data_IF_901441197634
#
_entry.id   IF_901441197634
#
_cell.length_a   1.000
_cell.length_b   1.000
_cell.length_c   1.000
_cell.angle_alpha   90.00
_cell.angle_beta   90.00
_cell.angle_gamma   90.00
#
_symmetry.space_group_name_H-M   'P 1'
#
loop_
_entity.id
_entity.type
_entity.pdbx_description
1 polymer ?
#
# COMPACT_ATOMS: atom_id res chain seq x y z
N UNK A 1 41.26 -58.28 -7.67
CA UNK A 1 40.88 -59.07 -7.21
C UNK A 1 39.39 -59.78 -8.23
N UNK A 2 39.93 -60.74 -9.48
CA UNK A 2 39.04 -60.85 -10.42
C UNK A 2 38.36 -62.51 -10.22
N UNK A 3 37.30 -62.74 -10.55
CA UNK A 3 36.68 -63.87 -11.06
C UNK A 3 35.77 -63.61 -12.42
N UNK A 4 36.30 -64.24 -13.51
CA UNK A 4 35.36 -65.01 -14.76
C UNK A 4 35.36 -66.71 -14.90
N UNK A 5 34.15 -66.83 -15.37
CA UNK A 5 34.32 -67.80 -15.67
C UNK A 5 34.12 -68.16 -17.38
N UNK A 6 34.72 -69.14 -18.18
CA UNK A 6 35.18 -69.20 -19.71
C UNK A 6 34.09 -70.09 -20.13
N UNK A 7 33.82 -69.79 -21.93
CA UNK A 7 33.45 -70.08 -23.08
C UNK A 7 32.15 -71.08 -22.57
N UNK A 8 31.86 -71.25 -24.02
CA UNK A 8 31.68 -70.71 -25.57
C UNK A 8 30.70 -72.13 -26.09
N UNK A 9 29.55 -71.52 -26.97
CA UNK A 9 28.73 -72.34 -28.11
C UNK A 9 28.63 -71.31 -29.40
N UNK A 10 29.39 -71.99 -30.25
CA UNK A 10 29.57 -71.64 -31.38
C UNK A 10 27.81 -71.93 -32.19
N UNK A 11 27.53 -70.70 -33.23
CA UNK A 11 26.39 -71.14 -34.65
C UNK A 11 25.19 -70.57 -33.49
N UNK A 12 24.53 -69.37 -34.14
CA UNK A 12 23.45 -68.96 -34.77
C UNK A 12 23.40 -67.58 -34.75
N UNK A 13 22.18 -67.54 -36.17
CA UNK A 13 21.91 -65.87 -36.41
C UNK A 13 22.56 -64.69 -35.98
N UNK A 14 23.53 -63.85 -37.26
CA UNK A 14 23.50 -62.99 -37.51
C UNK A 14 22.40 -62.21 -38.29
N UNK A 15 21.22 -62.53 -38.87
CA UNK A 15 20.08 -62.16 -39.23
C UNK A 15 18.60 -61.82 -38.95
N UNK A 16 19.06 -61.59 -37.48
CA UNK A 16 17.67 -61.34 -36.91
C UNK A 16 18.22 -59.77 -35.66
N UNK A 17 19.43 -59.34 -35.75
CA UNK A 17 19.20 -58.27 -34.73
C UNK A 17 18.67 -56.94 -35.13
N UNK A 18 19.32 -57.15 -36.72
CA UNK A 18 19.19 -55.50 -37.51
C UNK A 18 17.84 -55.34 -37.90
N UNK A 19 16.56 -56.37 -38.02
CA UNK A 19 15.26 -55.95 -38.17
C UNK A 19 14.78 -55.80 -36.80
N UNK A 20 14.93 -56.33 -35.38
CA UNK A 20 14.79 -55.79 -34.35
C UNK A 20 14.86 -54.22 -33.75
N UNK A 21 16.37 -53.94 -34.25
CA UNK A 21 16.79 -52.45 -33.75
C UNK A 21 16.28 -51.62 -34.97
N UNK A 22 15.92 -52.25 -36.03
CA UNK A 22 15.19 -51.17 -36.65
C UNK A 22 13.61 -50.25 -36.24
N UNK A 23 13.01 -51.63 -36.16
CA UNK A 23 11.10 -51.87 -35.36
C UNK A 23 11.45 -50.96 -34.09
N UNK A 24 12.68 -51.56 -32.86
CA UNK A 24 12.75 -50.56 -31.98
C UNK A 24 13.16 -49.22 -32.22
N UNK A 25 13.75 -48.94 -32.95
CA UNK A 25 13.99 -47.13 -33.42
C UNK A 25 12.58 -46.73 -34.03
N UNK A 26 12.01 -47.38 -34.67
CA UNK A 26 10.82 -46.88 -35.56
C UNK A 26 9.65 -46.23 -34.46
N UNK A 27 9.58 -47.48 -33.52
CA UNK A 27 8.67 -47.37 -32.45
C UNK A 27 8.99 -46.48 -31.16
N UNK A 28 10.35 -45.71 -31.28
CA UNK A 28 10.86 -44.98 -30.12
C UNK A 28 10.73 -43.75 -30.87
N UNK A 29 10.86 -43.12 -31.97
CA UNK A 29 10.41 -42.09 -33.13
C UNK A 29 8.81 -42.16 -33.10
N UNK A 30 8.25 -43.01 -33.27
CA UNK A 30 6.91 -42.92 -33.23
C UNK A 30 6.32 -42.04 -32.06
N UNK A 31 6.84 -42.85 -30.82
CA UNK A 31 6.67 -42.50 -29.48
C UNK A 31 7.23 -40.76 -29.08
N UNK A 32 8.44 -40.34 -29.44
CA UNK A 32 8.36 -39.13 -29.56
C UNK A 32 7.91 -38.08 -30.53
N UNK A 33 7.53 -38.47 -31.45
CA UNK A 33 6.59 -37.85 -32.51
C UNK A 33 5.35 -37.28 -31.87
N UNK A 34 4.68 -38.46 -31.16
CA UNK A 34 3.27 -38.40 -30.46
C UNK A 34 3.35 -37.83 -29.53
N UNK A 35 4.54 -37.71 -28.30
CA UNK A 35 4.41 -37.27 -27.40
C UNK A 35 4.52 -35.15 -27.67
N UNK A 36 5.31 -35.41 -28.47
CA UNK A 36 5.34 -34.06 -29.31
C UNK A 36 3.96 -33.01 -29.80
N UNK A 37 3.38 -33.92 -30.42
CA UNK A 37 2.01 -33.64 -30.83
C UNK A 37 1.36 -33.38 -29.37
N UNK A 38 1.44 -34.19 -28.78
CA UNK A 38 0.21 -34.26 -27.03
C UNK A 38 0.62 -32.98 -26.40
N UNK A 39 2.15 -32.72 -26.26
CA UNK A 39 2.44 -31.49 -25.70
C UNK A 39 2.11 -30.13 -26.17
N UNK A 40 2.41 -30.17 -27.73
CA UNK A 40 1.86 -28.76 -28.58
C UNK A 40 0.76 -29.09 -28.65
N UNK A 41 -0.52 -29.46 -28.70
CA UNK A 41 -1.83 -29.60 -28.54
C UNK A 41 -2.03 -29.13 -27.03
N UNK A 42 -1.41 -29.62 -25.92
CA UNK A 42 -1.48 -29.12 -24.20
C UNK A 42 -1.47 -27.44 -24.64
N UNK A 43 0.01 -27.15 -24.76
CA UNK A 43 0.44 -25.67 -25.09
C UNK A 43 -0.81 -24.95 -26.08
N UNK A 44 -1.18 -25.71 -26.47
CA UNK A 44 -2.31 -24.34 -27.94
C UNK A 44 -3.29 -24.72 -27.03
N UNK A 45 -4.15 -25.11 -26.39
CA UNK A 45 -5.52 -25.59 -25.69
C UNK A 45 -5.13 -24.81 -24.32
N UNK A 46 -4.34 -24.68 -23.54
CA UNK A 46 -3.94 -24.04 -22.24
C UNK A 46 -3.77 -22.28 -23.40
N UNK A 47 -3.22 -22.02 -23.77
CA UNK A 47 -2.86 -20.78 -24.70
C UNK A 47 -4.56 -20.30 -25.24
N UNK A 48 -5.01 -20.95 -25.84
CA UNK A 48 -6.52 -20.56 -26.25
C UNK A 48 -7.32 -20.49 -25.10
N UNK A 49 -7.23 -21.33 -23.49
CA UNK A 49 -8.15 -21.00 -22.58
C UNK A 49 -7.98 -20.08 -22.13
N UNK A 50 -6.70 -19.49 -22.15
CA UNK A 50 -5.92 -17.73 -21.47
C UNK A 50 -6.04 -16.99 -22.17
N UNK A 51 -6.84 -16.87 -23.77
CA UNK A 51 -6.93 -15.69 -24.82
C UNK A 51 -8.65 -15.73 -24.50
N UNK A 52 -9.33 -16.61 -24.13
CA UNK A 52 -11.16 -16.99 -23.65
C UNK A 52 -11.17 -16.09 -22.68
N UNK A 53 -10.35 -16.70 -21.57
CA UNK A 53 -10.40 -15.43 -20.23
C UNK A 53 -10.23 -14.10 -20.26
N UNK A 54 -8.97 -13.66 -21.00
CA UNK A 54 -9.00 -12.51 -21.85
C UNK A 54 -9.98 -11.70 -21.85
N UNK A 55 -10.67 -12.62 -22.94
CA UNK A 55 -11.53 -11.63 -23.82
C UNK A 55 -13.07 -11.75 -22.70
N UNK A 56 -13.47 -12.38 -22.16
CA UNK A 56 -14.50 -12.56 -20.66
C UNK A 56 -14.03 -11.43 -19.91
N UNK A 57 -12.94 -11.27 -19.57
CA UNK A 57 -12.49 -10.24 -18.77
C UNK A 57 -13.15 -8.94 -19.19
N UNK A 58 -12.30 -9.04 -20.77
CA UNK A 58 -12.31 -7.62 -21.56
C UNK A 58 -13.52 -7.05 -21.37
N UNK A 59 -14.70 -8.18 -22.21
CA UNK A 59 -16.18 -7.86 -21.90
C UNK A 59 -16.65 -7.57 -20.75
N UNK A 60 -16.16 -8.28 -19.74
CA UNK A 60 -16.72 -7.53 -18.67
C UNK A 60 -16.20 -5.91 -18.10
N UNK A 61 -15.47 -5.81 -18.37
CA UNK A 61 -14.67 -4.60 -18.17
C UNK A 61 -15.19 -3.22 -19.01
N UNK A 62 -15.69 -3.63 -19.72
CA UNK A 62 -16.26 -3.03 -21.50
C UNK A 62 -17.75 -2.59 -21.16
N UNK A 63 -18.66 -4.00 -20.15
CA UNK A 63 -20.32 -3.18 -19.50
C UNK A 63 -19.34 -2.55 -18.36
N UNK A 64 -18.57 -2.54 -17.11
CA UNK A 64 -18.58 -2.01 -16.10
C UNK A 64 -18.51 -0.22 -16.81
N UNK A 65 -17.26 0.03 -18.10
CA UNK A 65 -17.45 1.09 -18.26
C UNK A 65 -18.35 1.72 -18.80
N UNK A 66 -19.75 0.83 -19.60
CA UNK A 66 -20.79 1.29 -20.25
C UNK A 66 -21.48 1.84 -18.79
N UNK A 67 -21.56 1.02 -17.42
CA UNK A 67 -22.25 0.99 -16.66
C UNK A 67 -21.75 2.67 -15.60
N UNK A 68 -20.89 2.94 -15.57
CA UNK A 68 -20.03 4.10 -15.19
C UNK A 68 -20.62 5.11 -16.25
N UNK A 69 -20.26 4.93 -17.65
CA UNK A 69 -21.05 6.11 -18.46
C UNK A 69 -22.31 6.72 -18.61
N UNK A 70 -23.54 5.55 -18.12
CA UNK A 70 -24.73 5.90 -17.54
C UNK A 70 -25.00 6.90 -16.43
N UNK A 71 -24.08 5.58 -15.22
CA UNK A 71 -24.41 6.63 -13.87
C UNK A 71 -23.57 8.29 -13.98
N UNK A 72 -22.42 8.27 -14.88
CA UNK A 72 -22.12 10.16 -14.87
C UNK A 72 -23.18 10.62 -15.96
N UNK A 73 -23.64 9.93 -17.24
CA UNK A 73 -24.63 10.53 -17.59
C UNK A 73 -25.69 11.16 -17.23
N UNK A 74 -26.63 10.37 -16.60
CA UNK A 74 -27.58 10.44 -15.34
C UNK A 74 -27.90 11.34 -14.47
N UNK A 75 -26.44 11.55 -13.57
CA UNK A 75 -25.92 12.16 -12.60
C UNK A 75 -25.51 13.78 -13.51
N UNK A 76 -25.04 14.51 -15.03
CA UNK A 76 -25.17 15.31 -15.06
C UNK A 76 -26.57 16.26 -15.41
N UNK A 77 -27.87 15.92 -15.42
CA UNK A 77 -28.90 16.69 -15.72
C UNK A 77 -29.23 17.51 -14.23
N UNK A 78 -28.67 16.84 -13.24
CA UNK A 78 -29.28 17.35 -12.01
C UNK A 78 -27.97 18.49 -11.24
N UNK A 79 -27.06 18.50 -12.11
CA UNK A 79 -25.97 19.85 -12.18
C UNK A 79 -26.47 21.12 -12.09
N UNK A 80 -27.61 22.14 -11.42
CA UNK A 80 -27.78 23.07 -11.82
C UNK A 80 -26.14 24.30 -11.67
N UNK A 81 -26.37 25.02 -12.62
CA UNK A 81 -25.02 25.77 -12.53
C UNK A 81 -24.42 26.45 -11.56
N UNK A 82 -24.03 26.51 -10.63
CA UNK A 82 -23.25 27.17 -9.43
C UNK A 82 -23.04 28.79 -9.93
N UNK A 83 -24.11 29.73 -9.47
CA UNK A 83 -23.85 30.75 -9.73
C UNK A 83 -22.79 31.43 -9.27
N UNK A 84 -21.78 31.54 -9.95
CA UNK A 84 -20.58 31.81 -9.45
C UNK A 84 -20.81 33.64 -8.47
N UNK A 85 -20.78 33.53 -7.13
CA UNK A 85 -20.64 33.66 -5.93
C UNK A 85 -19.29 33.23 -5.26
N UNK A 86 -18.32 33.77 -5.68
CA UNK A 86 -17.12 33.75 -4.43
C UNK A 86 -17.75 34.20 -3.36
N UNK A 87 -17.61 33.58 -2.04
CA UNK A 87 -17.29 34.33 -0.90
C UNK A 87 -15.61 34.66 -0.53
N UNK A 88 -16.03 36.40 -0.84
CA UNK A 88 -14.91 37.02 -0.11
C UNK A 88 -14.67 36.16 0.96
N UNK A 89 -13.59 36.20 1.80
CA UNK A 89 -13.21 35.78 2.73
C UNK A 89 -12.93 37.47 2.81
N UNK A 90 -13.36 37.43 4.59
CA UNK A 90 -13.50 38.93 5.15
C UNK A 90 -12.08 38.79 5.76
N UNK A 91 -11.12 39.69 4.85
CA UNK A 91 -9.90 40.42 5.39
C UNK A 91 -9.89 40.49 6.91
N UNK A 92 -8.98 39.48 7.35
CA UNK A 92 -8.97 39.80 9.03
C UNK A 92 -7.90 41.50 8.65
N UNK A 93 -8.97 42.39 9.69
CA UNK A 93 -8.71 43.88 10.15
C UNK A 93 -7.53 43.53 11.01
N UNK A 94 -6.13 43.95 10.29
CA UNK A 94 -4.85 44.33 11.32
C UNK A 94 -4.46 45.61 11.98
N UNK A 95 -5.63 45.28 13.25
CA UNK A 95 -4.92 46.41 14.09
C UNK A 95 -3.93 46.25 14.63
N UNK A 96 -3.27 47.45 14.20
CA UNK A 96 -1.29 47.70 14.69
C UNK A 96 -1.46 48.18 16.10
N UNK A 97 -2.09 47.54 17.00
CA UNK A 97 -1.38 47.83 18.28
C UNK A 97 0.16 48.94 18.31
N UNK A 98 0.24 50.38 17.74
CA UNK A 98 1.24 50.99 18.10
C UNK A 98 1.59 51.53 19.92
N UNK A 99 2.27 50.86 20.58
CA UNK A 99 2.81 50.94 21.51
C UNK A 99 3.97 52.30 21.35
N UNK A 100 3.99 53.75 21.80
CA UNK A 100 5.02 54.27 21.92
C UNK A 100 6.33 53.66 22.79
N UNK A 101 7.33 53.25 22.20
CA UNK A 101 8.99 53.01 23.07
C UNK A 101 8.81 54.11 24.01
N UNK A 102 9.03 53.98 25.24
CA UNK A 102 9.26 54.64 26.08
C UNK A 102 10.90 54.83 25.85
N UNK A 103 11.38 56.30 26.21
CA UNK A 103 13.14 56.64 25.85
C UNK A 103 13.09 56.33 27.32
N UNK A 104 14.52 55.91 26.91
CA UNK A 104 15.50 55.54 28.97
C UNK A 104 16.24 56.55 28.96
N UNK A 105 16.63 57.57 29.85
CA UNK A 105 17.37 58.46 29.96
C UNK A 105 18.62 58.44 30.43
N UNK A 106 19.69 58.74 29.87
CA UNK A 106 21.25 58.40 30.33
C UNK A 106 21.57 58.76 31.77
N UNK A 107 22.11 57.44 32.49
CA UNK A 107 22.39 57.63 33.89
C UNK A 107 24.01 57.53 33.76
N UNK A 108 24.40 58.45 34.35
CA UNK A 108 26.15 58.09 34.49
C UNK A 108 26.94 57.21 35.33
N UNK A 109 27.92 56.93 35.40
CA UNK A 109 28.18 55.98 36.02
C UNK A 109 29.22 55.46 37.17
N UNK A 110 29.19 55.30 38.39
CA UNK A 110 30.12 55.25 39.80
C UNK A 110 29.66 54.16 40.10
N UNK A 111 30.44 53.55 41.20
CA UNK A 111 31.94 52.25 41.11
C UNK A 111 31.31 51.45 41.57
N UNK A 112 32.00 49.76 40.49
CA UNK A 112 32.02 48.53 40.96
C UNK A 112 32.28 48.19 42.59
N UNK A 113 31.31 47.15 42.64
CA UNK A 113 31.81 45.96 43.98
C UNK A 113 31.64 45.15 43.21
N UNK A 114 32.74 44.23 43.55
CA UNK A 114 33.05 42.55 42.82
C UNK A 114 32.69 42.00 43.45
N UNK A 115 31.77 41.27 43.94
CA UNK A 115 30.81 40.05 44.40
C UNK A 115 30.86 38.59 43.49
N UNK A 116 31.92 37.96 43.74
CA UNK A 116 32.76 36.81 43.53
C UNK A 116 31.20 35.74 43.27
N UNK A 117 31.72 35.16 41.77
CA UNK A 117 31.04 34.17 40.94
C UNK A 117 30.59 32.85 42.62
N UNK A 118 29.07 32.22 42.91
CA UNK A 118 28.93 31.25 43.12
C UNK A 118 28.31 30.70 42.05
N UNK A 119 28.69 29.74 40.82
CA UNK A 119 27.73 29.44 40.00
C UNK A 119 27.00 28.28 40.86
N UNK A 120 25.38 28.92 41.01
CA UNK A 120 24.56 27.42 41.11
C UNK A 120 24.06 27.11 39.37
N UNK A 121 24.26 26.38 39.47
CA UNK A 121 23.67 25.42 37.92
C UNK A 121 21.76 25.61 38.25
N UNK A 122 20.66 26.30 37.94
CA UNK A 122 19.71 25.60 37.79
C UNK A 122 19.48 24.79 36.36
N UNK A 123 18.98 23.68 37.10
CA UNK A 123 18.41 22.85 35.46
C UNK A 123 17.69 23.37 34.69
N UNK A 124 18.04 23.40 33.16
CA UNK A 124 16.83 24.28 32.36
C UNK A 124 16.15 23.10 32.24
N UNK A 125 14.74 23.43 32.47
CA UNK A 125 14.04 22.78 32.05
C UNK A 125 13.71 22.58 30.25
N UNK A 126 14.27 21.15 29.90
CA UNK A 126 14.03 20.84 28.49
C UNK A 126 12.66 21.25 27.97
N UNK A 127 12.68 22.39 27.12
CA UNK A 127 11.31 22.30 26.81
C UNK A 127 11.23 22.07 25.80
N UNK A 128 10.66 20.46 25.44
CA UNK A 128 10.31 19.78 24.58
C UNK A 128 9.40 20.68 24.00
N UNK A 129 9.51 20.64 21.95
CA UNK A 129 8.94 21.19 21.33
C UNK A 129 7.79 20.88 21.23
N UNK A 130 6.90 22.00 21.81
CA UNK A 130 5.06 21.13 21.86
C UNK A 130 4.72 21.30 20.24
N UNK A 131 4.10 20.35 20.20
CA UNK A 131 3.26 19.62 18.94
C UNK A 131 2.64 21.23 18.47
N UNK A 132 2.70 21.91 17.58
CA UNK A 132 1.79 22.90 17.32
C UNK A 132 0.01 22.31 17.54
N UNK A 133 -0.53 22.63 17.93
CA UNK A 133 -2.21 22.39 18.54
C UNK A 133 -2.44 22.58 16.93
N UNK A 134 -2.63 22.33 16.03
CA UNK A 134 -3.42 22.35 14.60
C UNK A 134 -4.70 22.87 14.98
N UNK A 135 -5.12 24.28 15.29
CA UNK A 135 -6.07 25.25 15.40
C UNK A 135 -7.29 24.23 14.13
N UNK A 136 -7.97 23.34 14.10
CA UNK A 136 -9.02 22.53 13.10
C UNK A 136 -10.01 23.34 12.57
N UNK A 137 -9.30 24.29 12.03
CA UNK A 137 -10.43 25.64 11.37
C UNK A 137 -10.01 26.56 10.33
N UNK A 138 -8.64 25.83 9.78
CA UNK A 138 -8.12 26.69 8.15
C UNK A 138 -8.57 26.11 7.58
N UNK A 139 -9.27 26.62 6.53
CA UNK A 139 -9.59 26.44 4.92
C UNK A 139 -9.25 25.98 4.04
N UNK A 140 -7.67 26.51 4.51
CA UNK A 140 -6.25 26.07 3.76
C UNK A 140 -5.50 24.58 4.17
N UNK A 141 -6.01 23.95 4.85
CA UNK A 141 -5.38 22.33 5.48
C UNK A 141 -5.08 21.59 4.09
N UNK A 142 -4.08 22.47 3.55
CA UNK A 142 -3.39 21.29 2.44
C UNK A 142 -2.72 19.87 2.88
N UNK A 143 -2.98 18.92 2.75
CA UNK A 143 -1.76 17.84 3.25
C UNK A 143 -0.52 17.77 2.10
N UNK A 144 0.67 17.48 3.18
CA UNK A 144 2.03 17.61 2.68
C UNK A 144 2.27 16.57 1.47
N UNK A 145 3.38 17.26 0.59
CA UNK A 145 3.37 16.35 -0.72
C UNK A 145 3.58 15.28 -0.46
N UNK A 146 3.30 14.41 -1.38
CA UNK A 146 2.74 12.78 -1.37
C UNK A 146 1.66 12.33 -0.51
N UNK A 147 1.07 12.75 0.01
CA UNK A 147 0.02 12.59 0.85
C UNK A 147 -1.16 12.70 0.42
N UNK A 148 -2.30 11.99 0.81
CA UNK A 148 -3.71 11.96 -0.02
C UNK A 148 -4.66 12.72 0.85
N UNK A 149 -5.17 13.32 0.67
CA UNK A 149 -6.07 13.90 1.71
C UNK A 149 -7.50 13.46 1.84
N UNK A 150 -8.62 13.43 2.77
CA UNK A 150 -9.74 12.35 2.84
C UNK A 150 -10.26 12.87 4.22
N UNK A 151 -11.31 13.64 3.87
CA UNK A 151 -12.21 14.43 5.18
C UNK A 151 -10.85 15.31 5.79
N UNK A 152 -11.00 15.05 6.75
CA UNK A 152 -9.77 15.97 7.58
C UNK A 152 -8.62 15.48 7.72
N UNK A 153 -8.41 14.44 7.44
CA UNK A 153 -6.85 13.50 7.29
C UNK A 153 -6.56 13.43 6.48
N UNK A 154 -5.40 13.30 6.78
CA UNK A 154 -4.10 12.79 5.38
C UNK A 154 -3.34 11.36 5.71
N UNK A 155 -3.29 10.69 4.12
CA UNK A 155 -2.70 9.42 4.55
C UNK A 155 -1.48 9.46 3.38
N UNK A 156 -0.71 8.29 4.00
CA UNK A 156 0.33 8.29 2.80
C UNK A 156 0.69 6.85 2.95
N UNK A 157 1.11 6.46 1.44
CA UNK A 157 1.22 5.03 1.25
C UNK A 157 2.21 4.49 0.70
N UNK A 158 3.01 4.02 1.63
CA UNK A 158 4.64 3.60 1.60
C UNK A 158 4.46 2.17 0.63
N UNK A 159 5.11 2.37 -0.14
CA UNK A 159 5.51 1.03 -1.16
C UNK A 159 6.47 0.01 -0.63
N UNK A 160 7.29 0.52 0.58
CA UNK A 160 8.13 -0.47 1.39
C UNK A 160 7.89 -1.80 1.67
N UNK A 161 8.23 -2.57 1.36
CA UNK A 161 7.77 -3.90 1.89
C UNK A 161 9.00 -3.97 3.15
N UNK A 162 7.67 -4.10 4.25
CA UNK A 162 8.40 -4.24 5.68
C UNK A 162 7.48 -5.07 6.74
N UNK A 163 7.97 -5.29 7.90
CA UNK A 163 6.96 -5.97 9.17
C UNK A 163 5.73 -5.24 9.38
N UNK A 164 5.04 -5.53 9.97
CA UNK A 164 4.25 -4.44 10.61
C UNK A 164 4.76 -3.54 11.57
N UNK A 165 5.58 -4.17 12.50
CA UNK A 165 6.13 -2.99 13.31
C UNK A 165 7.20 -2.58 13.23
N UNK A 166 8.03 -2.52 11.99
CA UNK A 166 8.66 -1.76 11.54
C UNK A 166 8.13 -0.51 10.32
N UNK A 167 6.78 -1.14 9.65
CA UNK A 167 5.69 0.00 9.17
C UNK A 167 5.31 0.93 9.82
N UNK A 168 4.97 0.36 11.42
CA UNK A 168 4.17 1.61 12.11
C UNK A 168 5.32 2.60 12.90
N UNK A 169 6.51 1.82 13.53
CA UNK A 169 7.32 2.77 13.74
C UNK A 169 8.21 3.96 12.49
N UNK A 170 8.18 3.28 11.30
CA UNK A 170 8.38 4.27 9.90
C UNK A 170 7.18 5.34 9.85
N UNK A 171 5.76 5.19 10.27
CA UNK A 171 4.93 6.03 9.87
C UNK A 171 4.65 7.11 11.05
N UNK A 172 5.37 6.61 12.72
CA UNK A 172 5.64 7.21 13.40
C UNK A 172 6.90 8.26 13.12
N UNK A 173 7.66 7.93 12.95
CA UNK A 173 8.98 8.91 12.20
C UNK A 173 8.60 10.32 11.50
N UNK A 174 7.30 9.53 10.87
CA UNK A 174 6.74 11.14 9.68
C UNK A 174 5.63 11.56 10.21
N UNK A 175 5.38 11.47 11.56
CA UNK A 175 4.39 12.29 12.39
C UNK A 175 2.95 11.58 12.02
N UNK A 176 2.87 10.18 11.28
CA UNK A 176 1.30 9.85 11.31
C UNK A 176 1.35 8.53 12.56
N UNK A 177 0.31 7.57 12.22
CA UNK A 177 0.17 6.38 13.04
C UNK A 177 0.08 5.01 11.59
N UNK A 178 -0.05 3.91 11.81
CA UNK A 178 -1.03 3.17 11.01
C UNK A 178 -2.50 3.17 11.19
N UNK A 179 -3.04 3.21 9.71
CA UNK A 179 -4.38 3.62 9.05
C UNK A 179 -5.70 2.89 10.26
N UNK A 180 -6.06 3.88 11.19
CA UNK A 180 -7.55 3.14 11.77
C UNK A 180 -8.44 3.43 10.44
N UNK A 181 -9.51 3.00 10.23
CA UNK A 181 -10.79 2.28 9.82
C UNK A 181 -11.82 2.92 10.54
N UNK A 182 -12.32 4.02 10.71
CA UNK A 182 -13.59 4.30 11.52
C UNK A 182 -14.97 4.59 10.08
N UNK A 183 -14.83 4.25 9.26
CA UNK A 183 -16.01 4.45 7.99
C UNK A 183 -15.71 3.69 6.94
N UNK A 184 -16.67 3.46 6.55
CA UNK A 184 -17.07 2.63 5.12
C UNK A 184 -16.71 3.45 4.04
N UNK A 185 -16.82 4.78 4.16
CA UNK A 185 -16.22 5.99 3.08
C UNK A 185 -14.56 5.74 3.02
N UNK A 186 -14.02 6.00 4.40
CA UNK A 186 -12.44 5.81 4.83
C UNK A 186 -12.41 4.45 3.83
N UNK A 187 -12.83 3.37 4.34
CA UNK A 187 -12.42 2.00 3.65
C UNK A 187 -12.18 2.22 2.46
N UNK A 188 -13.35 2.72 1.67
CA UNK A 188 -13.41 2.59 0.26
C UNK A 188 -13.07 3.50 -0.41
N UNK A 189 -12.42 4.55 0.10
CA UNK A 189 -11.38 5.90 -0.17
C UNK A 189 -9.69 4.84 -0.30
N UNK A 190 -9.59 4.04 0.65
CA UNK A 190 -7.93 3.43 0.65
C UNK A 190 -8.19 2.25 -0.08
N UNK A 191 -9.24 1.77 -0.47
CA UNK A 191 -9.50 0.61 -1.20
C UNK A 191 -9.06 0.83 -2.97
N UNK A 192 -9.72 2.41 -2.74
CA UNK A 192 -9.63 2.89 -4.50
C UNK A 192 -8.48 3.30 -4.58
N UNK A 193 -7.71 4.18 -3.84
CA UNK A 193 -6.49 4.56 -3.89
C UNK A 193 -4.91 3.37 -3.80
N UNK A 194 -5.11 2.19 -3.50
CA UNK A 194 -4.73 0.92 -3.60
C UNK A 194 -4.40 0.37 -4.92
N UNK A 195 -5.53 0.28 -5.14
CA UNK A 195 -5.57 -0.06 -6.60
C UNK A 195 -4.97 1.10 -8.22
N UNK A 196 -5.23 2.01 -7.45
CA UNK A 196 -4.87 3.12 -8.31
C UNK A 196 -3.21 3.08 -8.17
N UNK A 197 -2.52 3.05 -6.92
CA UNK A 197 -1.11 3.04 -6.51
C UNK A 197 -0.78 1.39 -7.50
N UNK A 198 -1.51 0.40 -7.25
CA UNK A 198 -0.77 -1.06 -7.60
C UNK A 198 -1.63 -1.69 -9.08
N UNK A 199 -2.45 -0.73 -9.14
CA UNK A 199 -3.27 -1.18 -10.86
C UNK A 199 -3.30 -2.46 -10.62
N UNK A 200 -3.20 -3.61 -11.86
CA UNK A 200 -3.49 -5.45 -11.73
C UNK A 200 -2.50 -5.95 -10.79
N UNK A 201 -1.78 -4.98 -9.61
CA UNK A 201 -1.09 -6.17 -8.94
C UNK A 201 -1.39 -6.17 -7.40
N UNK A 202 -1.73 -7.44 -7.10
CA UNK A 202 -2.01 -7.46 -6.19
C UNK A 202 -0.84 -7.13 -5.12
N UNK A 203 -0.65 -6.19 -4.31
CA UNK A 203 -0.34 -5.82 -3.09
C UNK A 203 -0.26 -5.34 -1.90
N UNK A 204 -0.44 -6.20 -0.67
CA UNK A 204 -0.94 -5.48 0.71
C UNK A 204 -0.29 -4.72 1.36
N UNK A 205 -1.13 -3.89 1.82
CA UNK A 205 -1.02 -2.60 3.12
C UNK A 205 -1.15 -2.70 4.20
N UNK A 206 -0.11 -2.76 4.92
CA UNK A 206 -0.08 -2.52 6.46
C UNK A 206 -1.63 -1.79 7.24
N UNK A 207 -2.86 -2.34 7.77
CA UNK A 207 -3.12 -1.17 8.64
C UNK A 207 -2.87 -1.04 10.41
N UNK A 208 -3.60 -0.40 11.26
CA UNK A 208 -3.20 -0.59 12.29
C UNK A 208 -3.89 -1.48 13.16
N UNK A 209 -4.85 -2.37 12.45
CA UNK A 209 -5.20 -3.68 13.72
C UNK A 209 -4.32 -4.45 13.47
N UNK A 210 -3.80 -4.99 15.06
CA UNK A 210 -3.64 -5.97 15.68
C UNK A 210 -4.12 -6.92 16.76
N UNK A 211 -3.39 -8.14 16.86
CA UNK A 211 -3.98 -9.08 18.09
C UNK A 211 -2.64 -9.26 18.42
N UNK A 212 -1.39 -8.79 18.46
CA UNK A 212 0.07 -9.18 18.91
C UNK A 212 -0.31 -9.36 20.45
N UNK A 213 -0.73 -8.02 21.20
CA UNK A 213 -0.92 -7.73 22.50
C UNK A 213 -1.83 -9.27 23.26
N UNK A 214 -2.58 -9.80 22.51
CA UNK A 214 -3.65 -10.83 23.35
C UNK A 214 -4.38 -11.59 22.24
N UNK A 215 -3.71 -13.33 21.40
CA UNK A 215 -4.24 -13.52 20.28
C UNK A 215 -5.97 -13.65 20.66
N UNK A 216 -6.96 -13.30 18.89
CA UNK A 216 -7.91 -13.35 19.07
C UNK A 216 -9.37 -11.85 19.43
N UNK A 217 -7.97 -11.34 20.39
CA UNK A 217 -8.32 -9.93 20.70
C UNK A 217 -8.29 -8.93 19.99
N UNK A 218 -8.38 -8.44 19.08
CA UNK A 218 -8.29 -7.26 17.75
C UNK A 218 -8.12 -6.10 18.37
N UNK A 219 -7.24 -5.27 17.84
CA UNK A 219 -7.43 -3.92 18.67
C UNK A 219 -6.53 -2.76 17.59
N UNK A 220 -6.80 -1.53 17.56
CA UNK A 220 -6.29 -0.49 16.99
C UNK A 220 -5.06 0.08 17.62
N UNK A 221 -3.78 0.54 16.34
CA UNK A 221 -2.98 0.97 17.36
C UNK A 221 -3.40 2.09 18.58
N UNK A 222 -4.38 2.70 18.34
CA UNK A 222 -4.77 3.76 19.66
C UNK A 222 -5.61 2.68 20.98
N UNK A 223 -5.63 1.64 20.77
CA UNK A 223 -5.94 0.93 21.27
C UNK A 223 -7.47 0.27 21.96
N UNK A 224 -8.25 1.25 20.86
CA UNK A 224 -9.50 0.79 20.44
C UNK A 224 -10.01 -0.65 20.19
N UNK A 225 -11.31 -1.33 20.57
CA UNK A 225 -11.19 -1.96 19.76
C UNK A 225 -11.54 -2.54 18.22
N UNK A 226 -11.92 -3.30 17.80
CA UNK A 226 -12.67 -3.47 16.57
C UNK A 226 -14.11 -3.63 16.47
N UNK A 227 -14.71 -2.59 15.90
CA UNK A 227 -16.19 -2.20 15.99
C UNK A 227 -17.00 -3.52 14.93
N UNK A 228 -17.33 -4.84 15.30
CA UNK A 228 -18.18 -5.44 14.93
C UNK A 228 -18.86 -5.07 13.53
N UNK A 229 -19.45 -3.73 13.41
CA UNK A 229 -20.30 -3.36 12.21
C UNK A 229 -19.58 -2.89 11.12
N UNK A 230 -18.23 -3.17 11.41
CA UNK A 230 -17.16 -3.10 10.32
C UNK A 230 -16.39 -4.45 9.78
N UNK A 231 -16.99 -5.14 10.95
CA UNK A 231 -16.27 -6.33 10.46
C UNK A 231 -17.18 -7.16 9.09
N UNK A 232 -17.51 -6.96 8.37
CA UNK A 232 -18.87 -7.22 7.21
C UNK A 232 -18.20 -7.30 6.21
N UNK A 233 -16.80 -6.14 6.37
CA UNK A 233 -16.33 -5.38 4.99
C UNK A 233 -14.91 -5.53 5.05
N UNK A 234 -14.40 -6.24 6.57
CA UNK A 234 -12.83 -6.44 6.65
C UNK A 234 -12.53 -8.14 5.66
N UNK A 235 -13.75 -9.44 6.43
CA UNK A 235 -13.58 -10.73 5.60
C UNK A 235 -13.82 -10.24 4.11
N UNK A 236 -14.09 -9.66 3.59
CA UNK A 236 -14.24 -9.60 2.12
C UNK A 236 -13.88 -8.97 1.15
N UNK A 237 -12.72 -8.16 2.05
CA UNK A 237 -12.78 -6.35 1.03
C UNK A 237 -11.00 -6.31 1.75
N UNK A 238 -10.48 -6.78 2.23
CA UNK A 238 -8.81 -6.93 2.11
C UNK A 238 -8.32 -7.75 0.95
N UNK A 239 -9.39 -7.46 -0.09
CA UNK A 239 -7.84 -6.92 -1.27
C UNK A 239 -7.18 -5.93 -1.04
N UNK A 240 -5.95 -6.23 -0.82
CA UNK A 240 -4.77 -5.05 -1.05
C UNK A 240 -4.40 -4.30 0.80
N UNK A 241 -5.09 -4.79 1.80
CA UNK A 241 -5.30 -4.33 3.31
C UNK A 241 -4.76 -5.69 4.01
N UNK A 242 -3.43 -5.42 5.04
CA UNK A 242 -3.08 -6.76 5.70
C UNK A 242 -2.79 -6.21 7.28
N UNK A 243 -3.79 -6.79 8.23
CA UNK A 243 -3.62 -6.58 9.63
C UNK A 243 -2.05 -7.54 9.89
#
# INVERSE_FOLDING_TARGET
MMSRPQKYIEGEALHSQHAKSNNALKLRVAVLVVCVLLVSALVVTYLLFELLKTRENLRNLELKQKTIKADVTERLPEIKPCSTVQPTCPEPEVKIITQPCNIIQPTTPQPTEITTITQSYTMIPTTTPQPSEITTNDPCYECEDGWKQHGENCYFFSTRKSSWDASRTVCRTQGGDLVKIDSSEEQSFLRTTIQQITGSYVIYFWIGLTDSAEEGRWLWVDGSPLNESLSFDLSSSTRGLGA
#
